data_IF_257662903368
#
_entry.id   IF_257662903368
#
_cell.length_a   1.000
_cell.length_b   1.000
_cell.length_c   1.000
_cell.angle_alpha   90.00
_cell.angle_beta   90.00
_cell.angle_gamma   90.00
#
_symmetry.space_group_name_H-M   'P 1'
#
loop_
_entity.id
_entity.type
_entity.pdbx_description
1 polymer ?
#
# COMPACT_ATOMS: atom_id res chain seq x y z
N UNK A 1 -30.85 -32.35 25.90
CA UNK A 1 -29.58 -33.02 25.08
C UNK A 1 -29.71 -32.11 23.81
N UNK A 2 -29.21 -31.13 23.60
CA UNK A 2 -28.87 -30.33 22.49
C UNK A 2 -27.72 -30.67 21.69
N UNK A 3 -27.57 -31.48 20.64
CA UNK A 3 -26.51 -31.77 20.13
C UNK A 3 -25.90 -30.64 19.14
N UNK A 4 -25.01 -30.47 19.65
CA UNK A 4 -24.14 -29.60 18.56
C UNK A 4 -23.88 -29.65 17.47
N UNK A 5 -24.52 -29.36 16.58
CA UNK A 5 -23.96 -29.56 15.02
C UNK A 5 -22.81 -28.90 14.65
N UNK A 6 -22.35 -29.72 14.26
CA UNK A 6 -20.88 -29.73 13.98
C UNK A 6 -20.54 -28.89 12.49
N UNK A 7 -20.00 -27.58 12.88
CA UNK A 7 -19.86 -26.97 11.23
C UNK A 7 -18.76 -27.32 11.01
N UNK A 8 -19.13 -27.67 9.42
CA UNK A 8 -18.38 -28.13 8.64
C UNK A 8 -17.28 -27.38 8.27
N UNK A 9 -16.17 -27.72 8.51
CA UNK A 9 -14.84 -26.94 8.00
C UNK A 9 -15.33 -26.09 6.60
N UNK A 10 -14.89 -24.68 6.40
CA UNK A 10 -15.03 -24.10 4.97
C UNK A 10 -13.23 -24.70 4.16
N UNK A 11 -13.95 -25.19 3.06
CA UNK A 11 -12.89 -25.90 2.17
C UNK A 11 -11.92 -24.58 1.74
N UNK A 12 -10.52 -25.02 1.73
CA UNK A 12 -9.75 -24.17 2.13
C UNK A 12 -9.64 -23.21 -0.01
N UNK A 13 -9.47 -22.61 0.44
CA UNK A 13 -9.71 -21.57 -1.10
C UNK A 13 -8.65 -22.03 -2.03
N UNK A 14 -9.17 -22.70 -3.01
CA UNK A 14 -8.41 -23.37 -4.44
C UNK A 14 -7.60 -21.83 -5.10
N UNK A 15 -6.08 -22.53 -5.00
CA UNK A 15 -5.39 -21.61 -5.78
C UNK A 15 -5.39 -21.44 -7.40
N UNK A 16 -5.80 -20.18 -8.05
CA UNK A 16 -6.00 -20.66 -9.10
C UNK A 16 -4.33 -20.59 -10.28
N UNK A 17 -4.36 -21.39 -11.19
CA UNK A 17 -3.17 -21.34 -11.50
C UNK A 17 -2.82 -20.79 -13.29
N UNK A 18 -2.01 -20.03 -13.12
CA UNK A 18 -1.60 -19.44 -14.58
C UNK A 18 0.11 -19.34 -15.02
N UNK A 19 0.45 -19.22 -16.24
CA UNK A 19 1.63 -19.23 -16.46
C UNK A 19 2.87 -18.27 -15.68
N UNK A 20 3.82 -19.21 -14.81
CA UNK A 20 4.66 -18.59 -14.30
C UNK A 20 4.22 -17.91 -12.49
N UNK A 21 2.87 -18.06 -12.45
CA UNK A 21 2.81 -17.85 -11.13
C UNK A 21 0.89 -18.76 -11.14
N UNK A 22 0.46 -18.12 -9.23
CA UNK A 22 -0.76 -18.55 -8.58
C UNK A 22 -1.29 -17.64 -8.23
N UNK A 23 -2.56 -17.70 -7.72
CA UNK A 23 -3.14 -16.77 -7.67
C UNK A 23 -4.73 -17.38 -6.27
N UNK A 24 -4.83 -16.85 -5.17
CA UNK A 24 -5.01 -17.37 -3.82
C UNK A 24 -5.74 -16.57 -3.25
N UNK A 25 -7.25 -16.50 -2.73
CA UNK A 25 -8.10 -15.84 -1.60
C UNK A 25 -7.14 -15.39 -0.17
N UNK A 26 -6.80 -14.95 0.09
CA UNK A 26 -6.14 -14.88 1.72
C UNK A 26 -7.04 -15.67 2.85
N UNK A 27 -6.43 -16.08 3.01
CA UNK A 27 -7.16 -17.01 4.54
C UNK A 27 -7.22 -15.72 5.36
N UNK A 28 -6.94 -14.53 5.28
CA UNK A 28 -7.08 -13.69 6.48
C UNK A 28 -8.04 -12.58 6.17
N UNK A 29 -8.98 -12.05 4.71
CA UNK A 29 -9.58 -11.79 4.22
C UNK A 29 -10.10 -12.01 3.00
N UNK A 30 -11.21 -12.55 2.65
CA UNK A 30 -12.10 -12.16 1.56
C UNK A 30 -11.33 -10.93 0.39
N UNK A 31 -10.96 -10.01 0.78
CA UNK A 31 -10.53 -8.62 -0.41
C UNK A 31 -9.30 -8.71 -0.16
N UNK A 32 -8.10 -9.56 0.13
CA UNK A 32 -7.17 -9.79 0.26
C UNK A 32 -6.83 -10.66 -0.69
N UNK A 33 -6.09 -10.83 -1.67
CA UNK A 33 -5.24 -11.78 -2.54
C UNK A 33 -3.84 -12.65 -2.76
N UNK A 34 -3.65 -13.43 -2.75
CA UNK A 34 -2.19 -13.10 -2.00
C UNK A 34 -1.71 -13.90 -4.01
N UNK A 35 -0.74 -13.23 -4.70
CA UNK A 35 -0.14 -13.98 -5.80
C UNK A 35 1.44 -14.15 -5.98
N UNK A 36 1.72 -15.22 -6.19
CA UNK A 36 3.22 -16.29 -5.93
C UNK A 36 3.75 -16.57 -7.47
N UNK A 37 4.89 -15.79 -7.67
CA UNK A 37 5.36 -16.22 -8.95
C UNK A 37 6.31 -17.49 -8.38
N UNK A 38 6.35 -18.16 -9.54
CA UNK A 38 7.52 -19.16 -9.24
C UNK A 38 8.62 -19.38 -9.18
N UNK A 39 9.58 -19.77 -8.71
CA UNK A 39 10.90 -20.22 -8.55
C UNK A 39 11.65 -19.87 -9.61
N UNK A 40 10.94 -20.68 -11.01
CA UNK A 40 11.66 -20.53 -12.38
C UNK A 40 11.56 -19.57 -13.12
N UNK A 41 9.62 -18.41 -12.75
CA UNK A 41 9.43 -17.50 -13.25
C UNK A 41 10.28 -16.09 -12.90
N UNK A 42 10.65 -16.18 -11.20
CA UNK A 42 11.12 -15.42 -10.80
C UNK A 42 12.97 -15.22 -11.46
N UNK A 43 13.54 -16.76 -11.53
CA UNK A 43 14.80 -16.76 -12.05
C UNK A 43 15.04 -16.16 -13.53
N UNK A 44 14.22 -16.50 -13.75
CA UNK A 44 14.11 -15.78 -15.36
C UNK A 44 14.20 -14.55 -15.59
N UNK A 45 12.83 -14.20 -14.57
CA UNK A 45 13.07 -12.48 -14.45
C UNK A 45 14.02 -12.02 -14.21
N UNK A 46 14.81 -12.50 -13.02
CA UNK A 46 16.13 -12.06 -12.17
C UNK A 46 17.09 -11.85 -13.78
N UNK A 47 17.50 -13.05 -14.19
CA UNK A 47 18.76 -13.46 -15.29
C UNK A 47 17.86 -12.42 -16.56
N UNK A 48 17.13 -12.46 -17.13
CA UNK A 48 16.43 -10.85 -18.16
C UNK A 48 16.92 -9.93 -17.92
N UNK A 49 16.73 -9.33 -16.43
CA UNK A 49 16.75 -7.67 -15.89
C UNK A 49 18.76 -7.42 -15.35
N UNK A 50 19.48 -8.51 -15.24
CA UNK A 50 20.45 -8.46 -14.65
C UNK A 50 21.44 -7.69 -15.24
N UNK A 51 21.23 -6.94 -16.69
CA UNK A 51 22.17 -6.06 -17.26
C UNK A 51 21.57 -4.82 -16.42
N UNK A 52 20.60 -4.64 -15.77
CA UNK A 52 20.01 -3.28 -15.49
C UNK A 52 20.13 -3.13 -14.01
N UNK A 53 21.18 -2.46 -13.15
CA UNK A 53 21.37 -1.93 -11.92
C UNK A 53 19.91 -1.51 -11.29
N UNK A 54 19.56 -1.51 -10.33
CA UNK A 54 18.56 -0.34 -9.32
C UNK A 54 18.49 0.95 -10.30
N UNK A 55 19.83 1.27 -9.87
CA UNK A 55 20.08 2.67 -10.50
C UNK A 55 20.28 2.80 -12.01
N UNK A 56 20.22 2.07 -12.91
CA UNK A 56 19.18 2.34 -14.39
C UNK A 56 17.76 2.52 -14.19
N UNK A 57 17.30 1.72 -13.32
CA UNK A 57 15.86 2.12 -12.84
C UNK A 57 15.19 3.18 -12.44
N UNK A 58 16.45 3.93 -11.11
CA UNK A 58 15.75 5.48 -11.07
C UNK A 58 16.12 6.67 -12.17
N UNK A 59 17.44 6.63 -13.28
CA UNK A 59 17.63 7.20 -14.28
C UNK A 59 17.11 7.39 -15.37
N UNK A 60 16.63 5.97 -15.51
CA UNK A 60 16.03 5.58 -16.86
C UNK A 60 14.53 5.62 -16.83
N UNK A 61 13.33 6.24 -16.38
CA UNK A 61 11.89 6.16 -16.44
C UNK A 61 11.46 4.84 -16.87
N UNK A 62 12.20 4.51 -18.44
CA UNK A 62 11.37 4.04 -19.40
C UNK A 62 11.64 2.28 -19.39
N UNK A 63 13.12 2.10 -18.74
CA UNK A 63 13.22 0.81 -18.05
C UNK A 63 12.35 -0.04 -17.20
N UNK A 64 11.96 0.85 -16.93
CA UNK A 64 10.86 0.73 -15.01
C UNK A 64 9.53 -0.13 -16.29
N UNK A 65 9.41 0.44 -16.80
CA UNK A 65 8.13 -0.51 -17.99
C UNK A 65 8.75 -1.20 -18.72
N UNK A 66 10.01 -1.66 -19.06
CA UNK A 66 10.65 -2.76 -19.82
C UNK A 66 10.61 -3.70 -19.03
N UNK A 67 11.28 -3.55 -17.79
CA UNK A 67 10.87 -5.06 -16.61
C UNK A 67 9.61 -5.40 -16.02
N UNK A 68 8.55 -4.64 -16.61
CA UNK A 68 7.06 -5.00 -16.41
C UNK A 68 6.74 -5.51 -17.23
N UNK A 69 7.22 -5.63 -18.42
CA UNK A 69 6.74 -5.92 -19.96
C UNK A 69 7.59 -7.70 -19.75
N UNK A 70 8.74 -7.21 -19.39
CA UNK A 70 9.58 -8.61 -19.38
C UNK A 70 9.11 -9.46 -18.28
N UNK A 71 8.27 -9.13 -17.10
CA UNK A 71 7.74 -9.82 -16.12
C UNK A 71 6.46 -10.29 -16.52
N UNK A 72 5.80 -9.75 -17.09
CA UNK A 72 4.44 -9.78 -18.09
C UNK A 72 4.55 -10.97 -19.00
N UNK A 73 5.64 -10.69 -20.09
CA UNK A 73 5.75 -11.89 -21.13
C UNK A 73 6.02 -13.31 -20.50
N UNK A 74 7.00 -13.10 -19.32
CA UNK A 74 6.88 -14.45 -18.65
C UNK A 74 5.77 -15.03 -18.09
N UNK A 75 5.05 -14.01 -17.68
CA UNK A 75 3.06 -14.95 -17.06
C UNK A 75 2.24 -14.81 -18.43
N UNK A 76 3.25 -15.06 -19.43
CA UNK A 76 2.13 -15.35 -21.01
C UNK A 76 1.48 -14.19 -21.36
N UNK A 77 1.51 -13.26 -20.47
CA UNK A 77 1.02 -11.62 -20.78
C UNK A 77 -0.44 -11.83 -19.99
N UNK A 78 -0.72 -12.39 -18.88
CA UNK A 78 -1.83 -12.27 -18.11
C UNK A 78 -2.34 -11.38 -16.79
N UNK A 79 0.02 -11.46 -16.41
CA UNK A 79 -0.34 -10.60 -14.77
C UNK A 79 -0.60 -9.37 -15.09
N UNK A 80 -0.49 -8.55 -16.49
CA UNK A 80 -1.19 -6.74 -16.35
C UNK A 80 -2.59 -7.02 -16.35
N UNK A 81 -3.53 -7.74 -16.79
CA UNK A 81 -5.14 -7.61 -16.90
C UNK A 81 -5.13 -7.84 -15.75
N UNK A 82 -4.35 -9.16 -14.66
CA UNK A 82 -5.87 -9.57 -13.71
C UNK A 82 -5.09 -8.60 -12.33
N UNK A 83 -4.04 -8.32 -12.58
CA UNK A 83 -3.29 -7.04 -11.28
C UNK A 83 -4.53 -6.04 -11.94
N UNK A 84 -4.73 -4.91 -12.88
CA UNK A 84 -5.91 -3.99 -13.07
C UNK A 84 -6.88 -4.35 -12.62
N UNK A 85 -7.41 -5.27 -13.00
CA UNK A 85 -8.61 -6.08 -12.60
C UNK A 85 -9.13 -6.31 -11.08
N UNK A 86 -7.96 -6.82 -10.11
CA UNK A 86 -7.76 -6.94 -8.79
C UNK A 86 -7.63 -5.55 -7.76
N UNK A 87 -6.97 -4.78 -8.74
CA UNK A 87 -6.88 -3.88 -7.81
C UNK A 87 -7.99 -2.55 -8.38
N UNK A 88 -8.75 -2.71 -8.93
CA UNK A 88 -9.77 -1.97 -9.82
C UNK A 88 -11.20 -2.07 -9.08
N UNK A 89 -11.24 -3.28 -8.43
CA UNK A 89 -12.29 -4.27 -8.01
C UNK A 89 -12.64 -3.90 -6.39
N UNK A 90 -13.43 -2.99 -6.30
CA UNK A 90 -14.33 -2.61 -4.94
C UNK A 90 -14.07 -3.70 -3.92
N UNK A 91 -14.26 -5.35 -4.41
CA UNK A 91 -14.81 -6.35 -3.49
C UNK A 91 -13.69 -6.71 -3.23
N UNK A 92 -12.32 -6.14 -3.89
CA UNK A 92 -10.99 -7.06 -3.07
C UNK A 92 -10.06 -5.33 -3.13
N UNK A 93 -9.05 -5.14 -4.56
CA UNK A 93 -8.37 -4.11 -3.87
C UNK A 93 -6.92 -3.86 -3.49
N UNK A 94 -6.69 -5.19 -3.10
CA UNK A 94 -5.68 -5.55 -1.89
C UNK A 94 -4.76 -7.05 -2.85
N UNK A 95 -3.67 -7.20 -2.54
CA UNK A 95 -2.64 -8.11 -2.89
C UNK A 95 -1.40 -8.08 -2.01
N UNK A 96 -1.05 -9.72 -1.35
CA UNK A 96 0.38 -9.96 -1.05
C UNK A 96 0.70 -10.82 -1.53
N UNK A 97 2.07 -10.27 -2.22
CA UNK A 97 2.57 -10.65 -3.37
C UNK A 97 3.91 -11.50 -2.60
N UNK A 98 4.25 -12.87 -3.49
CA UNK A 98 5.40 -13.54 -2.81
C UNK A 98 6.52 -13.79 -4.41
N UNK A 99 7.85 -13.71 -4.29
CA UNK A 99 8.52 -13.87 -5.42
C UNK A 99 9.03 -15.65 -4.85
N UNK A 100 9.12 -16.69 -5.42
CA UNK A 100 9.50 -17.92 -5.16
C UNK A 100 11.24 -17.88 -5.48
N UNK A 101 12.35 -18.31 -4.76
CA UNK A 101 13.66 -18.55 -5.21
C UNK A 101 14.11 -17.63 -4.63
N UNK A 102 13.90 -16.29 -4.55
CA UNK A 102 14.74 -15.45 -4.04
C UNK A 102 15.08 -15.58 -2.86
N UNK A 103 16.72 -15.17 -2.95
CA UNK A 103 17.40 -14.87 -1.12
C UNK A 103 17.03 -13.80 -0.90
N UNK A 104 15.88 -13.49 0.09
CA UNK A 104 15.47 -12.15 0.83
C UNK A 104 17.03 -11.56 1.23
N UNK A 105 17.93 -11.99 1.95
CA UNK A 105 18.74 -11.66 2.72
C UNK A 105 19.93 -11.04 2.13
N UNK A 106 20.57 -11.83 1.01
CA UNK A 106 21.70 -11.39 0.04
C UNK A 106 20.70 -9.99 -1.18
N UNK A 107 19.82 -10.24 -1.58
CA UNK A 107 18.94 -10.13 -3.10
C UNK A 107 18.22 -9.20 -2.52
N UNK A 108 18.42 -8.00 -2.18
CA UNK A 108 17.30 -6.80 -1.74
C UNK A 108 16.84 -5.97 -3.14
N UNK A 109 18.28 -6.13 -3.82
CA UNK A 109 17.97 -4.92 -5.06
C UNK A 109 17.40 -5.75 -5.85
N UNK A 110 17.71 -7.29 -6.51
CA UNK A 110 16.25 -7.93 -6.92
C UNK A 110 15.06 -7.80 -6.52
N UNK A 111 14.78 -7.87 -5.26
CA UNK A 111 13.37 -7.39 -4.96
C UNK A 111 12.81 -6.21 -5.31
N UNK A 112 13.64 -5.51 -5.27
CA UNK A 112 13.51 -4.35 -5.71
C UNK A 112 12.92 -3.73 -7.36
N UNK A 113 13.77 -5.04 -8.28
CA UNK A 113 13.42 -4.99 -9.15
C UNK A 113 11.86 -5.45 -9.79
N UNK A 114 11.38 -6.85 -9.49
CA UNK A 114 10.74 -7.37 -9.08
C UNK A 114 9.11 -6.75 -8.55
N UNK A 115 9.39 -5.57 -7.48
CA UNK A 115 8.43 -4.65 -7.20
C UNK A 115 8.46 -3.41 -8.13
N UNK A 116 9.41 -3.25 -8.68
CA UNK A 116 9.15 -2.23 -9.91
C UNK A 116 8.32 -2.96 -10.58
N UNK A 117 8.72 -4.27 -11.04
CA UNK A 117 7.94 -4.62 -12.22
C UNK A 117 6.48 -4.60 -12.06
N UNK A 118 6.14 -5.15 -11.31
CA UNK A 118 4.40 -5.42 -11.10
C UNK A 118 4.48 -3.86 -10.61
N UNK A 119 4.84 -2.77 -9.92
CA UNK A 119 4.49 -1.36 -9.96
C UNK A 119 4.01 -0.79 -11.26
N UNK A 120 5.07 -1.15 -12.18
CA UNK A 120 4.59 0.15 -13.84
C UNK A 120 4.16 -1.12 -14.55
N UNK A 121 3.10 -2.56 -14.46
CA UNK A 121 2.51 -3.48 -15.07
C UNK A 121 0.84 -2.57 -14.83
N UNK A 122 0.91 -1.56 -13.56
CA UNK A 122 -0.21 -1.29 -13.44
C UNK A 122 -0.79 0.10 -13.53
N UNK A 123 0.77 0.89 -13.48
CA UNK A 123 0.84 2.49 -14.25
C UNK A 123 1.72 2.99 -13.69
N UNK A 124 2.34 4.25 -13.17
CA UNK A 124 3.93 5.26 -13.19
C UNK A 124 3.95 5.52 -11.16
N UNK A 125 5.46 5.08 -11.03
CA UNK A 125 5.70 5.70 -9.74
C UNK A 125 5.44 7.37 -9.56
N UNK A 126 5.01 7.69 -8.81
CA UNK A 126 5.32 9.14 -8.00
C UNK A 126 6.44 9.26 -8.05
N UNK A 127 7.08 10.48 -8.24
CA UNK A 127 8.32 10.71 -7.40
C UNK A 127 8.55 11.17 -6.11
N UNK A 128 9.19 10.41 -5.28
CA UNK A 128 9.06 11.03 -3.81
C UNK A 128 10.63 11.83 -3.35
N UNK A 129 9.97 12.75 -2.77
CA UNK A 129 10.92 13.78 -2.72
C UNK A 129 11.40 14.05 -1.67
N UNK A 130 11.33 13.02 -0.25
CA UNK A 130 11.86 13.00 0.21
C UNK A 130 13.27 11.90 0.12
N UNK A 131 13.07 11.12 -0.86
CA UNK A 131 13.91 9.98 -0.93
C UNK A 131 14.20 10.75 -2.65
N UNK A 132 14.53 11.21 -3.06
CA UNK A 132 15.03 12.04 -5.05
C UNK A 132 14.25 11.06 -5.54
N UNK A 133 14.27 9.71 -5.45
CA UNK A 133 13.61 8.90 -6.14
C UNK A 133 11.98 8.12 -6.78
N UNK A 134 11.64 7.45 -7.71
CA UNK A 134 10.65 7.06 -7.73
C UNK A 134 10.27 6.34 -6.88
N UNK A 135 11.31 5.65 -5.80
CA UNK A 135 10.39 4.79 -4.50
C UNK A 135 11.25 5.40 -3.32
N UNK A 136 11.19 4.43 -2.35
CA UNK A 136 11.53 5.33 -0.90
C UNK A 136 12.01 4.04 -0.12
N UNK A 137 13.05 4.26 0.35
CA UNK A 137 13.43 3.13 1.79
C UNK A 137 13.25 3.87 3.33
N UNK A 138 12.57 2.73 4.36
CA UNK A 138 12.35 3.23 5.39
C UNK A 138 12.32 2.51 6.30
N UNK A 139 13.50 2.68 7.33
CA UNK A 139 14.47 1.93 8.61
C UNK A 139 13.56 2.66 9.53
N UNK A 140 13.11 1.59 10.39
CA UNK A 140 12.75 1.48 11.57
C UNK A 140 14.06 1.10 13.06
N UNK A 141 14.32 1.72 13.73
CA UNK A 141 15.29 1.14 14.92
C UNK A 141 14.59 1.82 15.96
N UNK A 142 15.18 0.80 17.18
CA UNK A 142 15.15 1.28 18.90
C UNK A 142 15.84 2.47 19.02
N UNK A 143 15.07 3.90 18.28
CA UNK A 143 16.20 4.65 18.39
C UNK A 143 14.93 5.92 18.92
N UNK A 144 15.33 7.00 19.60
CA UNK A 144 14.61 8.43 19.53
C UNK A 144 14.65 9.18 18.21
N UNK A 145 13.41 9.06 17.35
CA UNK A 145 13.42 9.64 15.95
C UNK A 145 11.82 10.69 16.45
N UNK A 146 12.53 11.37 17.41
CA UNK A 146 11.73 12.56 17.90
C UNK A 146 11.36 13.69 16.77
N UNK A 147 11.87 13.61 15.93
CA UNK A 147 12.10 14.23 14.65
C UNK A 147 10.53 14.20 13.16
N UNK A 148 9.99 12.74 13.84
CA UNK A 148 9.53 12.19 12.85
C UNK A 148 8.38 10.85 13.48
N UNK A 149 7.36 12.19 13.88
CA UNK A 149 6.42 10.68 14.40
C UNK A 149 6.00 9.81 13.66
N UNK A 150 6.15 9.71 12.16
CA UNK A 150 5.21 8.44 11.81
C UNK A 150 6.70 7.33 11.80
N UNK A 151 8.06 7.66 12.30
CA UNK A 151 8.72 6.43 12.56
C UNK A 151 9.27 6.01 13.77
N UNK A 152 8.18 6.50 15.19
CA UNK A 152 8.50 6.19 16.18
C UNK A 152 8.28 4.60 16.60
N UNK A 153 8.95 3.72 16.75
CA UNK A 153 9.02 2.27 17.00
C UNK A 153 7.55 1.69 17.65
N UNK A 154 7.12 2.49 18.96
CA UNK A 154 6.69 2.19 19.99
C UNK A 154 5.65 2.68 19.68
N UNK A 155 4.98 3.22 18.83
CA UNK A 155 3.53 3.90 18.60
C UNK A 155 2.84 2.98 17.29
N UNK A 156 1.78 3.19 17.64
CA UNK A 156 0.81 2.77 16.66
C UNK A 156 0.97 3.73 15.42
N UNK A 157 1.28 3.61 14.09
CA UNK A 157 1.30 4.15 12.73
C UNK A 157 -0.36 4.60 12.01
N UNK A 158 -0.68 5.42 12.54
CA UNK A 158 -2.44 5.49 12.37
C UNK A 158 -2.90 5.13 10.89
N UNK A 159 -4.05 4.95 10.54
CA UNK A 159 -4.79 4.16 9.33
C UNK A 159 -5.31 5.87 8.63
N UNK A 160 -4.32 5.10 7.34
CA UNK A 160 -3.96 6.40 6.24
C UNK A 160 -3.79 6.15 5.17
N UNK A 161 -4.45 7.37 4.38
CA UNK A 161 -3.80 7.09 2.63
C UNK A 161 -2.51 8.04 2.19
N UNK A 162 -1.62 7.33 1.41
CA UNK A 162 -0.48 8.40 1.25
C UNK A 162 -1.15 9.52 -0.03
N UNK A 163 -0.30 10.02 -0.11
CA UNK A 163 -0.44 11.36 -1.11
C UNK A 163 -1.37 12.22 -0.67
N UNK A 164 -1.97 12.40 0.86
CA UNK A 164 -2.72 13.70 0.96
C UNK A 164 -2.21 15.11 0.88
N UNK A 165 -1.23 15.17 0.79
CA UNK A 165 -0.08 16.63 0.84
C UNK A 165 0.39 17.34 0.08
N UNK A 166 0.24 16.35 -1.25
CA UNK A 166 0.46 16.67 -2.69
C UNK A 166 -0.51 16.52 -3.67
N UNK A 167 -0.72 18.15 -4.51
CA UNK A 167 -1.56 17.92 -5.81
C UNK A 167 -1.51 16.39 -6.76
N UNK A 168 -0.30 15.82 -6.56
CA UNK A 168 -0.27 14.40 -7.74
C UNK A 168 -1.03 13.65 -7.07
N UNK A 169 -1.68 12.87 -8.03
CA UNK A 169 -2.81 11.53 -6.91
C UNK A 169 -1.95 10.05 -6.75
N UNK A 170 -2.36 9.50 -5.83
CA UNK A 170 -1.82 8.32 -5.10
C UNK A 170 -2.68 7.35 -5.15
N UNK A 171 -3.21 6.47 -6.51
CA UNK A 171 -4.12 5.40 -6.55
C UNK A 171 -3.58 4.09 -5.76
N UNK A 172 -2.82 4.04 -5.84
CA UNK A 172 -1.49 2.83 -5.36
C UNK A 172 -0.24 2.99 -3.97
N UNK A 173 -0.50 2.00 -3.72
CA UNK A 173 0.77 1.79 -2.31
C UNK A 173 0.98 0.44 -2.39
N UNK A 174 2.42 0.32 -2.98
CA UNK A 174 3.22 -0.60 -2.94
C UNK A 174 4.24 -0.86 -1.85
N UNK A 175 4.09 -2.13 -0.87
CA UNK A 175 5.11 -1.83 0.39
C UNK A 175 5.95 -2.85 0.71
N UNK A 176 7.10 -3.26 0.58
CA UNK A 176 7.91 -4.43 0.52
C UNK A 176 8.91 -4.44 1.51
N UNK A 177 8.29 -5.04 2.65
CA UNK A 177 9.83 -5.79 3.81
C UNK A 177 11.11 -6.24 2.73
N UNK A 178 12.07 -5.24 3.18
CA UNK A 178 13.45 -5.78 2.77
C UNK A 178 14.04 -6.26 4.23
N UNK A 179 13.93 -6.26 5.04
CA UNK A 179 14.59 -6.80 6.25
C UNK A 179 13.83 -6.13 7.48
N UNK A 180 14.40 -7.49 8.25
CA UNK A 180 14.11 -7.49 10.19
C UNK A 180 14.81 -7.51 10.87
N UNK A 181 15.18 -7.42 11.66
CA UNK A 181 15.94 -7.61 13.04
C UNK A 181 15.19 -7.55 14.73
N UNK A 182 14.80 -8.77 15.10
CA UNK A 182 14.13 -8.89 16.55
C UNK A 182 12.99 -8.21 16.38
N UNK A 183 12.28 -8.64 15.41
CA UNK A 183 10.97 -7.82 15.51
C UNK A 183 9.63 -8.63 15.90
N UNK A 184 9.03 -8.15 16.66
CA UNK A 184 7.76 -8.65 17.31
C UNK A 184 6.57 -7.74 17.31
N UNK A 185 5.52 -7.87 17.22
CA UNK A 185 4.95 -6.54 16.99
C UNK A 185 4.79 -6.19 15.31
N UNK A 186 4.55 -4.40 15.24
CA UNK A 186 4.95 -4.12 14.00
C UNK A 186 4.16 -4.44 11.89
N UNK A 187 3.07 -5.50 12.25
CA UNK A 187 2.18 -5.64 11.34
C UNK A 187 1.55 -4.71 10.70
N UNK A 188 1.59 -5.13 9.35
CA UNK A 188 0.66 -3.80 8.48
C UNK A 188 -0.74 -3.86 8.77
N UNK A 189 -1.01 -2.68 9.41
CA UNK A 189 -3.04 -2.15 9.62
C UNK A 189 -2.94 -2.27 8.37
N UNK A 190 -4.61 -2.72 7.79
CA UNK A 190 -5.60 -2.27 6.70
C UNK A 190 -7.14 -2.31 7.33
N UNK A 191 -7.30 -1.41 6.45
CA UNK A 191 -9.12 -1.06 6.78
C UNK A 191 -9.55 -1.02 5.37
N UNK A 192 -10.74 -1.56 4.72
CA UNK A 192 -11.03 -1.75 3.78
C UNK A 192 -12.63 -0.26 3.64
N UNK A 193 -12.81 0.24 3.31
CA UNK A 193 -14.18 1.41 3.49
C UNK A 193 -15.26 0.90 3.47
N UNK A 194 -15.60 -0.30 2.57
CA UNK A 194 -16.72 -0.49 2.88
C UNK A 194 -16.45 -1.75 3.84
N UNK A 195 -15.74 -2.21 4.38
CA UNK A 195 -15.95 -2.86 5.92
C UNK A 195 -15.65 -1.86 7.07
N UNK A 196 -15.74 -0.49 7.22
CA UNK A 196 -15.80 0.31 8.54
C UNK A 196 -17.15 0.49 9.00
N UNK A 197 -17.46 -0.20 10.07
CA UNK A 197 -18.96 0.17 10.58
C UNK A 197 -19.59 1.81 10.57
N UNK A 198 -18.62 2.78 10.58
CA UNK A 198 -18.91 4.39 10.53
C UNK A 198 -18.76 4.79 9.23
N UNK A 199 -18.14 4.37 7.84
CA UNK A 199 -18.47 4.89 6.71
C UNK A 199 -19.70 5.78 6.87
N UNK A 200 -20.92 5.60 6.67
CA UNK A 200 -22.05 5.69 6.46
C UNK A 200 -22.35 7.29 7.28
N UNK A 201 -21.92 7.33 8.60
CA UNK A 201 -21.92 8.28 9.39
C UNK A 201 -21.07 9.50 8.82
N UNK A 202 -19.71 9.01 8.87
CA UNK A 202 -18.75 10.20 8.45
C UNK A 202 -19.17 11.09 6.95
N UNK A 203 -19.34 9.80 6.25
CA UNK A 203 -19.55 9.74 4.76
C UNK A 203 -20.81 10.99 3.99
N UNK A 204 -21.95 10.71 5.03
CA UNK A 204 -23.00 11.95 4.76
C UNK A 204 -22.68 13.60 5.44
N UNK A 205 -21.91 13.09 6.58
CA UNK A 205 -21.53 14.54 6.93
C UNK A 205 -21.11 15.45 5.79
N UNK A 206 -21.55 16.75 6.34
CA UNK A 206 -21.68 17.83 5.25
C UNK A 206 -19.64 18.25 5.16
N UNK A 207 -19.15 18.06 6.35
CA UNK A 207 -17.72 18.35 6.69
C UNK A 207 -17.39 17.40 5.41
N UNK A 208 -17.82 16.08 5.41
CA UNK A 208 -16.54 14.90 4.34
C UNK A 208 -16.44 15.93 3.01
N UNK A 209 -17.21 16.46 2.54
CA UNK A 209 -16.94 17.18 1.42
C UNK A 209 -16.44 18.63 1.22
N UNK A 210 -15.84 19.05 2.52
CA UNK A 210 -15.63 20.23 2.63
C UNK A 210 -13.98 20.40 2.46
N UNK A 211 -13.41 20.79 1.36
CA UNK A 211 -11.87 21.40 1.13
C UNK A 211 -11.54 21.69 2.60
N UNK A 212 -10.64 20.86 2.89
CA UNK A 212 -9.34 21.22 4.34
C UNK A 212 -8.15 21.43 3.55
N UNK A 213 -7.49 22.06 4.35
CA UNK A 213 -6.23 22.71 4.06
C UNK A 213 -4.98 21.06 4.52
N UNK A 214 -4.13 20.97 3.67
CA UNK A 214 -3.26 19.47 3.80
C UNK A 214 -2.22 20.56 3.39
N UNK A 215 -0.96 20.29 4.60
CA UNK A 215 0.30 20.83 5.12
C UNK A 215 0.93 19.71 5.57
N UNK A 216 2.11 19.59 4.59
CA UNK A 216 3.52 18.74 4.94
C UNK A 216 4.70 19.16 6.24
N UNK A 217 4.80 18.38 7.00
CA UNK A 217 5.86 18.51 7.57
C UNK A 217 7.12 19.07 6.82
N UNK A 218 8.11 20.04 7.34
CA UNK A 218 9.17 20.38 6.21
C UNK A 218 10.33 19.41 6.21
N UNK A 219 10.43 18.20 6.68
CA UNK A 219 10.75 16.45 6.17
C UNK A 219 10.20 15.90 5.38
N UNK A 220 9.03 16.75 4.79
CA UNK A 220 9.05 15.84 3.52
C UNK A 220 9.34 17.06 1.94
N UNK A 221 9.84 17.88 2.01
CA UNK A 221 10.35 18.71 1.36
C UNK A 221 9.41 18.82 0.26
N UNK A 222 8.09 19.24 0.95
CA UNK A 222 6.72 20.05 0.02
C UNK A 222 6.68 21.14 0.57
N UNK A 223 6.51 22.06 -0.16
CA UNK A 223 6.04 23.47 0.08
C UNK A 223 4.84 24.52 -0.14
N UNK A 224 4.05 23.60 -0.74
CA UNK A 224 2.77 24.22 -1.05
C UNK A 224 2.02 23.38 -0.31
N UNK A 225 0.46 24.03 0.52
CA UNK A 225 -0.52 23.08 1.02
C UNK A 225 -1.16 22.91 -0.44
N UNK A 226 -2.13 21.96 -0.09
CA UNK A 226 -2.81 21.47 -0.70
C UNK A 226 -4.49 21.60 -0.25
N UNK A 227 -5.89 21.82 -1.08
CA UNK A 227 -7.03 21.76 -0.58
C UNK A 227 -7.49 20.66 -1.55
N UNK A 228 -8.09 19.83 -0.77
CA UNK A 228 -9.59 18.52 -0.68
C UNK A 228 -10.06 18.21 0.24
N UNK A 229 -10.93 17.81 0.15
CA UNK A 229 -12.04 17.12 0.96
C UNK A 229 -11.26 15.83 1.52
N UNK A 230 -11.78 15.34 2.53
CA UNK A 230 -11.45 13.82 3.45
C UNK A 230 -12.09 13.16 2.37
N UNK A 231 -13.45 13.02 1.75
CA UNK A 231 -13.68 12.07 0.96
C UNK A 231 -14.21 13.03 -0.67
N UNK A 232 -13.90 11.46 -1.45
CA UNK A 232 -15.00 12.01 -2.61
C UNK A 232 -15.83 10.86 -3.47
N UNK A 233 -16.00 10.74 -4.66
CA UNK A 233 -16.68 9.49 -5.05
C UNK A 233 -15.77 9.24 -6.16
N UNK A 234 -15.99 7.82 -6.49
CA UNK A 234 -15.72 7.05 -7.44
C UNK A 234 -16.58 7.26 -9.13
N UNK A 235 -16.18 7.16 -9.76
CA UNK A 235 -16.85 6.97 -11.28
C UNK A 235 -18.65 6.18 -11.48
N UNK A 236 -18.67 5.59 -10.17
CA UNK A 236 -19.82 4.56 -9.50
C UNK A 236 -20.44 5.58 -8.64
N UNK A 237 -20.15 6.28 -7.86
CA UNK A 237 -20.67 7.19 -6.62
C UNK A 237 -20.32 6.64 -5.64
N UNK A 238 -19.70 5.98 -5.49
CA UNK A 238 -18.59 5.01 -4.15
C UNK A 238 -17.73 5.71 -3.40
N UNK A 239 -17.44 5.88 -1.92
CA UNK A 239 -16.80 6.72 -1.53
C UNK A 239 -15.71 6.24 -1.95
N UNK A 240 -14.71 7.05 -1.68
CA UNK A 240 -12.87 6.81 -1.79
C UNK A 240 -12.54 8.15 -0.66
N UNK A 241 -11.53 7.90 -0.26
CA UNK A 241 -10.89 8.46 0.96
C UNK A 241 -9.36 9.07 1.11
N UNK A 242 -9.06 10.20 0.80
CA UNK A 242 -7.53 11.07 0.84
C UNK A 242 -7.97 11.62 2.50
N UNK A 243 -6.86 10.63 3.52
CA UNK A 243 -6.45 10.91 4.73
C UNK A 243 -5.58 10.47 5.62
N UNK A 244 -5.00 11.41 6.31
CA UNK A 244 -4.18 11.17 7.21
C UNK A 244 -4.34 12.24 8.69
N UNK A 245 -4.05 11.82 9.58
CA UNK A 245 -4.59 12.55 10.77
C UNK A 245 -3.47 14.09 10.92
N UNK A 246 -2.11 13.10 10.47
CA UNK A 246 -1.13 14.24 10.89
C UNK A 246 -0.79 15.38 10.10
N UNK A 247 -1.57 15.61 8.87
CA UNK A 247 -1.34 16.47 7.62
C UNK A 247 -2.73 17.46 7.45
N UNK A 248 -3.79 17.26 7.71
CA UNK A 248 -4.91 17.91 7.98
C UNK A 248 -4.54 19.30 8.69
N UNK A 249 -5.18 20.25 8.45
CA UNK A 249 -5.23 21.56 9.24
C UNK A 249 -6.71 21.95 9.10
N UNK A 250 -7.46 21.60 10.53
CA UNK A 250 -8.72 22.43 10.33
C UNK A 250 -8.34 23.84 10.97
N UNK A 251 -9.50 24.59 10.29
CA UNK A 251 -9.42 25.94 9.92
C UNK A 251 -10.48 26.23 11.85
N UNK A 252 -11.04 25.62 12.21
CA UNK A 252 -12.12 26.33 12.99
C UNK A 252 -12.42 24.85 13.70
N UNK A 253 -13.09 25.01 15.12
CA UNK A 253 -13.60 24.26 15.95
C UNK A 253 -14.29 23.12 15.71
N UNK A 254 -15.46 23.18 15.21
CA UNK A 254 -16.40 22.26 14.07
C UNK A 254 -15.44 21.43 13.03
N UNK A 255 -14.33 21.93 12.50
CA UNK A 255 -13.48 21.11 12.01
C UNK A 255 -12.74 19.91 12.70
N UNK A 256 -12.30 20.37 13.35
CA UNK A 256 -11.08 20.02 14.64
C UNK A 256 -12.11 19.06 15.52
N UNK A 257 -13.06 19.32 16.00
CA UNK A 257 -13.90 18.11 16.91
C UNK A 257 -14.07 17.32 15.34
N UNK A 258 -14.62 17.03 14.15
CA UNK A 258 -15.07 16.54 13.33
C UNK A 258 -13.90 15.18 12.89
N UNK A 259 -13.01 15.80 12.36
CA UNK A 259 -11.43 15.22 12.39
C UNK A 259 -11.11 14.11 13.51
N UNK A 260 -11.40 14.93 14.86
CA UNK A 260 -10.94 13.63 16.06
C UNK A 260 -11.85 12.68 16.19
N UNK A 261 -12.93 12.93 15.81
CA UNK A 261 -14.09 12.05 15.61
C UNK A 261 -13.56 10.72 14.39
N UNK A 262 -13.69 11.49 14.00
CA UNK A 262 -13.05 10.71 12.31
C UNK A 262 -11.75 9.78 13.05
N UNK A 263 -10.65 10.32 13.17
CA UNK A 263 -9.32 9.81 13.50
C UNK A 263 -10.22 8.21 15.13
N UNK A 264 -10.35 9.08 15.58
CA UNK A 264 -11.09 7.98 16.91
C UNK A 264 -11.71 6.69 16.41
N UNK A 265 -12.64 6.87 15.52
CA UNK A 265 -13.61 5.79 15.01
C UNK A 265 -13.24 4.76 13.76
N UNK A 266 -11.69 5.03 13.15
CA UNK A 266 -10.86 4.76 12.56
C UNK A 266 -10.42 3.93 13.19
N UNK A 267 -9.28 4.24 14.02
CA UNK A 267 -8.27 3.54 14.99
C UNK A 267 -8.66 2.49 15.83
N UNK A 268 -10.56 2.84 16.35
CA UNK A 268 -10.89 1.67 17.07
C UNK A 268 -12.06 1.00 16.18
N UNK A 269 -12.13 0.40 15.10
CA UNK A 269 -12.55 -0.02 13.89
C UNK A 269 -12.09 -1.47 14.66
N UNK A 270 -13.07 -2.59 14.27
CA UNK A 270 -13.30 -3.66 14.76
C UNK A 270 -13.14 -4.78 13.66
N UNK A 271 -12.82 -4.21 12.11
CA UNK A 271 -12.61 -4.39 11.16
C UNK A 271 -11.12 -4.37 10.36
N UNK A 272 -10.33 -3.91 11.36
CA UNK A 272 -8.73 -3.73 11.23
C UNK A 272 -8.24 -4.91 11.18
N UNK A 273 -7.83 -5.40 9.79
CA UNK A 273 -6.76 -6.46 9.45
C UNK A 273 -5.59 -6.14 10.14
N UNK A 274 -4.65 -7.09 10.79
CA UNK A 274 -3.17 -7.09 11.07
C UNK A 274 -2.86 -7.78 9.91
N UNK A 275 -1.57 -7.77 9.34
CA UNK A 275 -1.27 -8.22 8.14
C UNK A 275 0.58 -8.55 8.68
N UNK A 276 0.48 -9.62 8.65
CA UNK A 276 2.17 -9.74 8.70
C UNK A 276 2.46 -9.87 7.35
N UNK A 277 3.61 -9.17 6.98
CA UNK A 277 4.59 -9.34 5.51
C UNK A 277 6.27 -9.47 6.14
N UNK A 278 6.12 -10.90 5.01
CA UNK A 278 7.83 -11.57 6.03
C UNK A 278 8.64 -10.64 5.05
N UNK A 279 9.60 -11.03 4.95
CA UNK A 279 10.84 -10.35 4.66
C UNK A 279 10.88 -11.04 2.61
N UNK A 280 10.83 -9.92 2.32
CA UNK A 280 10.90 -10.83 0.32
C UNK A 280 9.20 -10.40 -0.10
N UNK A 281 8.50 -10.30 1.12
CA UNK A 281 6.81 -10.34 0.37
C UNK A 281 6.83 -8.75 0.12
N UNK A 282 5.53 -8.41 -0.53
CA UNK A 282 5.13 -6.79 -0.73
C UNK A 282 3.87 -7.19 -0.81
N UNK A 283 3.08 -5.69 -0.17
CA UNK A 283 1.49 -5.80 -0.39
C UNK A 283 1.48 -4.49 -1.07
N UNK A 284 0.41 -4.81 -1.99
CA UNK A 284 -0.21 -3.81 -3.03
C UNK A 284 -1.64 -3.50 -3.04
N UNK A 285 -1.49 -2.47 -2.43
CA UNK A 285 -2.91 -1.97 -2.27
C UNK A 285 -3.71 -0.30 -3.06
N UNK A 286 -5.23 -0.13 -3.48
CA UNK A 286 -5.52 0.23 -4.23
C UNK A 286 -5.60 1.89 -2.32
N UNK A 287 -5.02 2.25 -3.02
CA UNK A 287 -5.55 3.53 -2.07
C UNK A 287 -6.31 4.43 -1.66
N UNK A 288 -7.40 4.49 -2.47
CA UNK A 288 -8.70 5.17 -2.68
C UNK A 288 -9.83 4.53 -1.64
N UNK A 289 -9.46 3.30 -1.76
CA UNK A 289 -10.58 2.55 -0.76
C UNK A 289 -10.21 1.66 0.76
N UNK A 290 -8.54 1.32 0.06
CA UNK A 290 -7.84 1.31 1.45
C UNK A 290 -7.12 2.03 2.02
N UNK A 291 -7.14 1.54 3.33
CA UNK A 291 -5.90 2.62 4.51
C UNK A 291 -5.32 1.78 4.49
N UNK A 292 -4.36 2.12 5.22
CA UNK A 292 -2.83 1.58 5.46
C UNK A 292 -1.99 2.27 6.61
N UNK A 293 -2.05 1.35 7.96
CA UNK A 293 -0.88 1.40 8.95
C UNK A 293 -0.01 0.86 9.43
N UNK A 294 0.52 0.60 10.33
CA UNK A 294 1.50 0.07 11.46
C UNK A 294 1.05 -0.38 12.92
N UNK A 295 1.04 -1.46 13.12
CA UNK A 295 0.95 -1.85 14.86
C UNK A 295 2.57 -1.22 15.48
N UNK A 296 2.21 -0.74 16.67
CA UNK A 296 3.93 -0.79 17.69
C UNK A 296 4.64 -1.86 17.41
N UNK A 297 5.82 -1.94 17.79
CA UNK A 297 6.72 -2.61 18.02
C UNK A 297 6.84 -2.75 19.51
N UNK A 298 7.40 -4.25 19.84
CA UNK A 298 7.67 -4.39 21.57
C UNK A 298 9.44 -3.82 21.06
N UNK A 299 9.73 -3.02 22.39
CA UNK A 299 10.96 -2.38 22.72
C UNK A 299 12.17 -3.85 22.61
N UNK A 300 12.96 -4.04 21.69
CA UNK A 300 14.23 -4.13 21.79
C UNK A 300 15.73 -3.62 21.14
N UNK A 301 16.46 -3.55 21.66
CA UNK A 301 17.99 -2.74 21.81
C UNK A 301 18.28 -2.66 20.03
N UNK A 302 18.28 -3.97 19.80
CA UNK A 302 18.71 -4.14 18.39
C UNK A 302 17.67 -4.30 17.43
N UNK A 303 16.24 -3.62 17.57
CA UNK A 303 14.80 -3.62 16.51
C UNK A 303 15.76 -2.87 15.04
N UNK A 304 15.52 -3.72 14.25
CA UNK A 304 15.78 -2.83 12.81
C UNK A 304 14.64 -3.44 11.78
N UNK A 305 13.65 -2.87 11.27
CA UNK A 305 12.64 -2.87 10.22
C UNK A 305 13.01 -1.99 8.65
N UNK A 306 13.43 -2.66 7.73
CA UNK A 306 13.36 -1.72 6.29
C UNK A 306 12.15 -2.55 5.71
N UNK A 307 11.43 -1.26 5.16
CA UNK A 307 10.71 -1.13 4.39
C UNK A 307 11.31 -0.57 2.72
N UNK A 308 10.84 -0.95 1.84
CA UNK A 308 10.63 -0.07 0.68
C UNK A 308 9.15 0.14 0.25
N UNK A 309 8.95 1.39 -0.31
CA UNK A 309 7.89 1.96 -0.75
C UNK A 309 7.44 2.64 -1.88
N UNK A 310 6.81 1.90 -2.93
CA UNK A 310 6.49 2.61 -4.09
C UNK A 310 4.99 3.36 -4.08
N UNK A 311 4.83 4.41 -4.78
CA UNK A 311 3.39 5.00 -4.61
C UNK A 311 3.15 5.48 -5.87
N UNK A 312 1.64 5.48 -6.65
CA UNK A 312 1.76 6.38 -8.14
C UNK A 312 0.57 6.05 -8.41
N UNK A 313 0.17 6.45 -9.21
CA UNK A 313 -1.28 6.12 -10.41
C UNK A 313 -1.25 5.21 -11.12
N UNK A 314 -2.95 4.76 -11.33
CA UNK A 314 -2.99 3.79 -12.39
C UNK A 314 -2.80 4.57 -14.10
N UNK A 315 -2.16 3.97 -14.62
CA UNK A 315 -2.19 3.90 -15.79
C UNK A 315 -3.46 4.44 -16.68
N UNK A 316 -4.57 3.55 -16.24
CA UNK A 316 -5.84 4.13 -17.09
C UNK A 316 -6.78 4.66 -15.98
N UNK A 317 -6.38 5.86 -15.15
CA UNK A 317 -6.98 6.64 -14.42
C UNK A 317 -6.96 7.87 -14.75
N UNK A 318 -8.87 8.27 -15.31
CA UNK A 318 -9.35 9.29 -15.90
C UNK A 318 -8.98 10.66 -15.23
N UNK A 319 -8.83 10.18 -14.15
CA UNK A 319 -8.73 11.91 -13.29
C UNK A 319 -7.12 12.30 -13.12
N UNK A 320 -6.07 11.47 -13.81
CA UNK A 320 -4.66 12.09 -13.46
C UNK A 320 -4.24 13.08 -14.85
N UNK A 321 -5.01 13.02 -16.25
CA UNK A 321 -5.17 13.63 -17.39
C UNK A 321 -6.07 14.89 -16.98
N UNK A 322 -6.87 15.39 -15.75
CA UNK A 322 -7.92 16.02 -15.76
C UNK A 322 -7.50 17.34 -15.57
N UNK A 323 -6.56 17.29 -14.54
CA UNK A 323 -5.63 17.99 -13.75
C UNK A 323 -4.48 19.09 -14.48
N UNK A 324 -4.09 18.46 -15.32
CA UNK A 324 -3.56 19.45 -16.34
C UNK A 324 -3.97 20.34 -17.33
N UNK A 325 -5.33 20.39 -17.91
CA UNK A 325 -5.79 21.44 -18.80
C UNK A 325 -6.22 22.66 -18.51
#
# INVERSE_FOLDING_TARGET
MNALTAVKPTPAPVAQQYPGFSFTPSAQSPRLLELTFSAETTTQFLQQVAQWPVQALEYKSFLRFQVGKILDDLCGNQLQPLLIKTLLDRAEGALLINGEGIDHVSQAEEMVKLATAVAHLIGRSNFDAMSGQYYARFVVKNVDNSDSYLRQPHRVMELHNDGTYVEEQTDYVLMMKIDEQNMQGGNSLLLHLDDWEHLDEFFRDPLARRPMRWAAPPSKNVSKDVFHPVFDVDSLGRPVMRYIDQFVQPKDFEEGTWLSRLSDALETSKNILSIPVPVGKFLLINNLFWLHGRDRFAPHPDLCRELMRQRGYFAYSTNHYQTHQ
#
